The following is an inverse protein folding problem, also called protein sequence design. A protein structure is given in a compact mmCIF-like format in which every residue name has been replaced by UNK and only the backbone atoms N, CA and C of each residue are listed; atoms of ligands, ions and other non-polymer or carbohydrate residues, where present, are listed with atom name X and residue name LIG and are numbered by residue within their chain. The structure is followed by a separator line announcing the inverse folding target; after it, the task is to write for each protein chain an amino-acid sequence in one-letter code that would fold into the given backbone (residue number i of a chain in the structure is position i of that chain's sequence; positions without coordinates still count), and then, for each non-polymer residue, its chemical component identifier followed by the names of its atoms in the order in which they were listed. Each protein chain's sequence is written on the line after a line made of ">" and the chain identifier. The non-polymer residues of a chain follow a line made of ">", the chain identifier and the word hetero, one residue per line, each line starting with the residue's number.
data_IF_366461618079
#
_entry.id   IF_366461618079
#
_cell.length_a   1.000
_cell.length_b   1.000
_cell.length_c   1.000
_cell.angle_alpha   90.00
_cell.angle_beta   90.00
_cell.angle_gamma   90.00
#
_symmetry.space_group_name_H-M   'P 1'
#
loop_
_entity.id
_entity.type
_entity.pdbx_description
1 polymer ?
#
# COMPACT_ATOMS: atom_id res chain seq x y z
N UNK A 1 -34.24 0.83 14.65
CA UNK A 1 -34.51 -0.68 13.57
C UNK A 1 -33.02 -0.88 13.40
N UNK A 2 -33.46 -2.24 13.97
CA UNK A 2 -31.64 -2.72 13.63
C UNK A 2 -31.71 -3.60 11.83
N UNK A 3 -30.50 -2.43 11.67
CA UNK A 3 -30.02 -3.24 10.67
C UNK A 3 -28.89 -4.44 10.60
N UNK A 4 -29.03 -5.34 9.86
CA UNK A 4 -27.57 -6.07 10.18
C UNK A 4 -26.59 -5.91 9.33
N UNK A 5 -25.36 -5.42 10.20
CA UNK A 5 -24.38 -5.20 10.15
C UNK A 5 -23.69 -6.03 8.97
N UNK A 6 -23.50 -5.96 7.57
CA UNK A 6 -22.79 -7.17 6.75
C UNK A 6 -21.54 -7.71 7.62
N UNK A 7 -21.41 -9.00 8.31
CA UNK A 7 -20.19 -9.33 8.92
C UNK A 7 -18.99 -9.53 8.00
N UNK A 8 -18.30 -8.83 7.51
CA UNK A 8 -17.25 -9.52 6.81
C UNK A 8 -16.53 -10.64 7.95
N UNK A 9 -16.42 -11.73 7.07
CA UNK A 9 -15.19 -12.64 7.19
C UNK A 9 -14.12 -12.14 7.55
N UNK A 10 -13.42 -12.63 9.04
CA UNK A 10 -12.37 -12.33 9.51
C UNK A 10 -10.98 -12.00 8.96
N UNK A 11 -9.87 -10.68 8.59
CA UNK A 11 -8.88 -11.03 7.59
C UNK A 11 -8.46 -12.46 8.10
N UNK A 12 -7.42 -13.10 7.21
CA UNK A 12 -6.49 -14.18 6.76
C UNK A 12 -4.93 -13.49 7.07
N UNK A 13 -4.15 -13.84 7.34
CA UNK A 13 -3.20 -14.20 7.50
C UNK A 13 -2.25 -14.20 5.53
N UNK A 14 -1.76 -13.29 5.26
CA UNK A 14 -1.44 -13.74 3.90
C UNK A 14 0.42 -13.58 3.61
N UNK A 15 0.37 -14.80 3.48
CA UNK A 15 2.20 -15.19 3.38
C UNK A 15 2.83 -15.33 1.63
N UNK A 16 4.32 -14.69 1.63
CA UNK A 16 4.65 -15.32 0.34
C UNK A 16 5.86 -15.51 0.84
N UNK A 17 6.55 -16.81 0.19
CA UNK A 17 7.41 -17.66 0.81
C UNK A 17 8.11 -17.41 -0.97
N UNK A 18 9.55 -17.16 -0.93
CA UNK A 18 10.84 -17.13 -1.81
C UNK A 18 11.30 -18.92 -1.83
N UNK A 19 11.19 -19.70 -2.63
CA UNK A 19 12.47 -20.49 -2.18
C UNK A 19 13.54 -20.67 -2.82
N UNK A 20 14.29 -21.43 -2.47
CA UNK A 20 15.57 -21.31 -3.07
C UNK A 20 15.75 -21.52 -4.29
N UNK A 21 15.02 -22.33 -5.10
CA UNK A 21 14.46 -23.22 -6.40
C UNK A 21 13.69 -22.43 -7.35
N UNK A 22 13.49 -21.07 -7.22
CA UNK A 22 12.69 -19.99 -7.61
C UNK A 22 11.30 -20.62 -7.88
N UNK A 23 10.79 -21.39 -6.90
CA UNK A 23 9.17 -21.33 -6.86
C UNK A 23 9.08 -20.53 -5.55
N UNK A 24 7.50 -20.35 -5.39
CA UNK A 24 7.30 -19.41 -4.48
C UNK A 24 5.96 -20.11 -3.99
N UNK A 25 5.40 -19.87 -2.52
CA UNK A 25 4.36 -21.01 -1.95
C UNK A 25 3.80 -19.56 -1.21
N UNK A 26 2.75 -19.40 -1.76
CA UNK A 26 1.40 -18.16 -1.18
C UNK A 26 0.41 -19.08 -0.22
N UNK A 27 0.39 -18.35 0.71
CA UNK A 27 -1.12 -18.83 1.69
C UNK A 27 -2.23 -17.90 2.33
N UNK A 28 -3.13 -18.14 2.77
CA UNK A 28 -3.96 -17.49 2.75
C UNK A 28 -4.92 -17.95 3.91
N UNK A 29 -5.08 -18.10 4.74
CA UNK A 29 -5.39 -19.17 5.78
C UNK A 29 -4.91 -20.55 5.28
N UNK A 30 -5.78 -20.94 5.13
CA UNK A 30 -5.90 -22.75 5.00
C UNK A 30 -5.29 -23.03 3.18
N UNK A 31 -5.56 -21.81 2.93
CA UNK A 31 -5.01 -22.26 1.33
C UNK A 31 -3.42 -22.13 1.34
N UNK A 32 -3.04 -23.41 0.58
CA UNK A 32 -1.75 -23.10 -0.01
C UNK A 32 -1.58 -23.56 -1.29
N UNK A 33 -0.69 -22.11 -2.25
CA UNK A 33 -0.66 -22.23 -3.76
C UNK A 33 1.10 -22.50 -3.79
N UNK A 34 1.18 -23.66 -4.25
CA UNK A 34 2.80 -23.60 -4.77
C UNK A 34 3.05 -23.30 -5.98
N UNK A 35 3.56 -22.15 -6.34
CA UNK A 35 3.36 -22.01 -7.70
C UNK A 35 5.07 -22.00 -8.48
N UNK A 36 5.22 -22.81 -9.38
CA UNK A 36 6.47 -22.52 -10.06
C UNK A 36 6.81 -21.36 -10.58
N UNK A 37 8.22 -20.73 -11.19
CA UNK A 37 8.43 -19.41 -11.20
C UNK A 37 7.71 -18.70 -12.26
N UNK A 38 7.63 -19.56 -13.67
CA UNK A 38 6.40 -18.99 -14.60
C UNK A 38 4.76 -18.10 -13.87
N UNK A 39 4.51 -19.10 -12.77
CA UNK A 39 3.15 -18.68 -12.46
C UNK A 39 3.22 -17.63 -11.57
N UNK A 40 4.15 -17.64 -10.32
CA UNK A 40 4.63 -16.38 -9.58
C UNK A 40 4.93 -15.08 -10.43
N UNK A 41 5.38 -14.75 -11.89
CA UNK A 41 5.81 -13.79 -12.28
C UNK A 41 4.31 -13.19 -13.32
N UNK A 42 3.73 -14.07 -13.55
CA UNK A 42 2.11 -13.93 -13.96
C UNK A 42 1.80 -13.28 -12.92
N UNK A 43 1.44 -13.61 -11.67
CA UNK A 43 0.85 -13.46 -10.91
C UNK A 43 1.44 -11.68 -10.36
N UNK A 44 2.66 -11.88 -10.12
CA UNK A 44 3.16 -10.86 -9.81
C UNK A 44 3.00 -9.19 -10.71
N UNK A 45 2.76 -9.89 -12.39
CA UNK A 45 2.08 -8.97 -13.30
C UNK A 45 0.87 -8.52 -13.00
N UNK A 46 -0.09 -8.92 -12.28
CA UNK A 46 -1.26 -8.49 -12.25
C UNK A 46 -1.19 -8.15 -10.83
N UNK A 47 -0.61 -8.13 -9.95
CA UNK A 47 -0.76 -7.21 -8.69
C UNK A 47 -0.06 -6.31 -8.80
N UNK A 48 1.08 -5.84 -9.99
CA UNK A 48 1.87 -4.76 -10.42
C UNK A 48 0.42 -3.23 -9.69
N UNK A 49 -0.54 -3.85 -10.88
CA UNK A 49 -1.33 -2.40 -10.66
C UNK A 49 -1.87 -2.21 -9.23
N UNK A 50 -2.37 -3.08 -8.35
CA UNK A 50 -2.40 -2.92 -6.73
C UNK A 50 -1.03 -2.64 -5.99
N UNK A 51 0.14 -2.80 -6.49
CA UNK A 51 1.00 -2.10 -5.67
C UNK A 51 0.99 -0.88 -6.07
N UNK A 52 1.34 -0.14 -7.39
CA UNK A 52 1.34 1.31 -7.58
C UNK A 52 0.21 1.73 -7.04
N UNK A 53 -1.49 1.41 -6.80
CA UNK A 53 -2.21 2.29 -5.86
C UNK A 53 -1.40 2.89 -4.81
N UNK A 54 -1.11 1.27 -3.94
CA UNK A 54 -0.62 1.23 -2.69
C UNK A 54 0.52 2.73 -2.28
N UNK A 55 1.39 2.73 -3.44
CA UNK A 55 2.48 3.47 -3.29
C UNK A 55 1.32 4.85 -3.77
N UNK A 56 1.23 5.17 -4.87
CA UNK A 56 0.69 6.06 -5.08
C UNK A 56 -0.35 6.97 -3.52
N UNK A 57 -1.00 6.12 -2.99
CA UNK A 57 -1.99 6.55 -1.52
C UNK A 57 -0.79 7.25 -0.68
N UNK A 58 0.40 6.66 -0.27
CA UNK A 58 1.28 6.94 0.84
C UNK A 58 2.18 8.04 0.22
N UNK A 59 2.71 8.36 -1.21
CA UNK A 59 3.08 9.55 -1.51
C UNK A 59 2.17 10.74 -1.40
N UNK A 60 0.82 10.21 -1.52
CA UNK A 60 -0.21 11.68 -1.96
C UNK A 60 -0.57 11.98 -0.25
N UNK A 61 -0.27 10.81 0.48
CA UNK A 61 -0.56 11.37 1.94
C UNK A 61 0.73 12.45 2.85
N UNK A 62 2.18 11.90 2.58
CA UNK A 62 3.22 12.52 2.25
C UNK A 62 3.18 13.52 2.07
N UNK A 63 3.23 13.73 0.79
CA UNK A 63 3.16 15.05 -0.07
C UNK A 63 2.11 15.86 0.48
N UNK A 64 0.90 15.95 1.03
CA UNK A 64 0.36 16.88 1.70
C UNK A 64 0.60 17.46 2.93
N UNK A 65 1.65 16.26 3.45
CA UNK A 65 1.96 16.86 4.73
C UNK A 65 3.30 17.54 4.50
N UNK A 66 4.05 17.11 3.56
CA UNK A 66 5.36 17.99 3.41
C UNK A 66 5.05 19.44 2.31
N UNK A 67 3.87 19.21 1.79
CA UNK A 67 2.86 20.84 1.22
C UNK A 67 2.59 21.70 2.33
N UNK A 68 1.85 21.48 3.57
CA UNK A 68 1.51 22.12 4.22
C UNK A 68 2.53 22.67 5.01
N UNK A 69 3.69 22.21 5.71
CA UNK A 69 4.74 22.22 6.19
C UNK A 69 5.49 23.72 5.52
N UNK A 70 5.75 23.28 3.78
CA UNK A 70 6.52 24.18 3.24
C UNK A 70 5.04 25.34 3.11
N UNK A 71 4.14 25.65 2.41
CA UNK A 71 3.17 26.95 3.44
C UNK A 71 2.87 27.24 4.02
N UNK A 72 3.24 26.85 5.33
CA UNK A 72 3.71 27.79 6.60
C UNK A 72 4.40 28.67 6.68
N UNK A 73 5.55 27.89 6.12
CA UNK A 73 7.22 28.51 5.93
C UNK A 73 7.21 29.76 5.28
N UNK A 74 6.80 29.54 3.81
CA UNK A 74 6.26 30.21 3.16
C UNK A 74 5.67 31.60 3.42
N UNK A 75 4.71 30.93 4.67
CA UNK A 75 3.99 32.24 4.82
C UNK A 75 4.51 33.27 5.73
N UNK A 76 4.97 32.35 6.77
CA UNK A 76 6.30 33.10 7.55
C UNK A 76 7.54 34.01 7.10
N UNK A 77 8.35 33.43 6.02
CA UNK A 77 9.01 34.49 5.39
C UNK A 77 8.39 35.39 4.50
N UNK A 78 7.30 35.46 4.22
CA UNK A 78 6.51 36.09 3.50
C UNK A 78 5.78 37.48 4.33
N UNK A 79 5.33 37.08 5.50
CA UNK A 79 5.70 37.92 7.01
C UNK A 79 7.04 38.97 7.60
N UNK A 80 7.65 38.37 7.35
CA UNK A 80 9.04 39.10 7.95
C UNK A 80 9.31 39.89 6.56
N UNK A 81 9.13 39.82 5.77
CA UNK A 81 9.79 40.54 4.25
C UNK A 81 9.00 41.55 4.33
N UNK A 82 7.19 41.58 5.16
CA UNK A 82 6.57 42.91 5.35
C UNK A 82 6.88 43.78 6.02
N UNK A 83 7.75 43.52 6.80
CA UNK A 83 7.96 44.28 8.35
C UNK A 83 9.60 44.87 7.65
N UNK A 84 10.22 44.58 6.84
CA UNK A 84 10.91 45.44 6.26
C UNK A 84 11.05 46.78 5.08
#
# INVERSE_FOLDING_TARGET
>A
VFVPLEQHRPARPISRTLCPDGTTVLEIGEAVMILPPRESRMLGEVMTGAAQQFVAIEIGHEGARLNAVLSAQVSDVRRELRQL
#
